data_IF_663887027324
#
_entry.id   IF_663887027324
#
_cell.length_a   1.000
_cell.length_b   1.000
_cell.length_c   1.000
_cell.angle_alpha   90.00
_cell.angle_beta   90.00
_cell.angle_gamma   90.00
#
_symmetry.space_group_name_H-M   'P 1'
#
loop_
_entity.id
_entity.type
_entity.pdbx_description
1 polymer ?
#
# COMPACT_ATOMS: atom_id res chain seq x y z
N UNK A 1 -71.59 -59.58 -21.01
CA UNK A 1 -71.44 -60.04 -22.41
C UNK A 1 -71.11 -58.51 -22.79
N UNK A 2 -70.12 -58.62 -23.70
CA UNK A 2 -69.61 -57.86 -24.32
C UNK A 2 -69.27 -56.14 -23.70
N UNK A 3 -68.29 -55.15 -24.18
CA UNK A 3 -66.71 -55.23 -24.42
C UNK A 3 -66.38 -53.64 -25.07
N UNK A 4 -65.24 -53.26 -24.94
CA UNK A 4 -64.58 -52.29 -25.61
C UNK A 4 -64.81 -50.79 -25.23
N UNK A 5 -63.78 -50.31 -24.62
CA UNK A 5 -62.53 -49.20 -24.75
C UNK A 5 -63.08 -47.90 -25.23
N UNK A 6 -62.35 -47.13 -24.74
CA UNK A 6 -61.63 -46.08 -25.13
C UNK A 6 -61.01 -45.23 -24.37
N UNK A 7 -59.34 -44.52 -24.34
CA UNK A 7 -58.84 -43.48 -24.32
C UNK A 7 -59.10 -42.40 -23.16
N UNK A 8 -58.07 -42.55 -22.66
CA UNK A 8 -57.77 -41.32 -21.65
C UNK A 8 -56.93 -40.65 -22.58
N UNK A 9 -57.05 -39.14 -22.32
CA UNK A 9 -55.75 -38.35 -23.12
C UNK A 9 -56.01 -37.44 -21.93
N UNK A 10 -54.53 -37.63 -21.09
CA UNK A 10 -54.26 -36.89 -20.19
C UNK A 10 -53.29 -35.60 -21.15
N UNK A 11 -53.84 -34.75 -20.83
CA UNK A 11 -53.29 -32.91 -20.81
C UNK A 11 -52.30 -32.87 -20.09
N UNK A 12 -51.15 -33.10 -20.39
CA UNK A 12 -49.71 -32.76 -19.83
C UNK A 12 -49.46 -31.38 -19.60
N UNK A 13 -49.85 -31.00 -18.67
CA UNK A 13 -49.39 -28.74 -18.64
C UNK A 13 -47.80 -29.41 -18.34
N UNK A 14 -47.27 -28.67 -19.40
CA UNK A 14 -45.49 -28.34 -19.00
C UNK A 14 -45.22 -27.05 -18.60
N UNK A 15 -45.18 -27.67 -17.06
CA UNK A 15 -44.91 -26.06 -16.27
C UNK A 15 -43.64 -25.58 -16.30
N UNK A 16 -43.17 -24.75 -17.30
CA UNK A 16 -41.85 -24.35 -17.27
C UNK A 16 -41.61 -23.44 -16.32
N UNK A 17 -40.55 -24.02 -15.44
CA UNK A 17 -40.38 -23.46 -14.23
C UNK A 17 -39.30 -22.53 -14.90
N UNK A 18 -39.02 -21.38 -14.90
CA UNK A 18 -38.26 -20.59 -14.88
C UNK A 18 -37.40 -20.09 -13.56
N UNK A 19 -36.20 -20.97 -13.64
CA UNK A 19 -35.47 -20.96 -12.51
C UNK A 19 -34.60 -19.94 -12.76
N UNK A 20 -35.11 -18.67 -11.92
CA UNK A 20 -34.49 -17.20 -12.05
C UNK A 20 -33.13 -17.94 -11.16
N UNK A 21 -31.66 -17.77 -12.07
CA UNK A 21 -30.87 -17.99 -11.35
C UNK A 21 -30.20 -17.13 -10.47
N UNK A 22 -30.81 -16.39 -9.45
CA UNK A 22 -30.28 -15.53 -8.68
C UNK A 22 -29.07 -15.92 -8.50
N UNK A 23 -28.00 -15.27 -9.06
CA UNK A 23 -26.55 -14.74 -9.03
C UNK A 23 -26.22 -14.57 -7.19
N UNK A 24 -26.13 -15.70 -6.40
CA UNK A 24 -25.72 -15.48 -5.30
C UNK A 24 -25.02 -14.37 -4.79
N UNK A 25 -25.63 -12.87 -4.51
CA UNK A 25 -24.33 -11.88 -4.08
C UNK A 25 -23.48 -12.10 -3.02
N UNK A 26 -22.50 -12.42 -3.16
CA UNK A 26 -21.68 -12.60 -2.04
C UNK A 26 -21.71 -11.47 -1.25
N UNK A 27 -21.98 -12.68 0.42
CA UNK A 27 -22.45 -11.66 1.32
C UNK A 27 -21.05 -10.68 2.22
N UNK A 28 -20.08 -10.83 1.67
CA UNK A 28 -19.04 -10.05 2.34
C UNK A 28 -18.39 -9.23 0.92
N UNK A 29 -17.58 -7.98 1.47
CA UNK A 29 -17.29 -7.26 0.75
C UNK A 29 -15.28 -7.82 0.85
N UNK A 30 -14.82 -7.86 -0.78
CA UNK A 30 -13.58 -8.23 -0.65
C UNK A 30 -13.12 -6.96 -1.26
N UNK A 31 -11.68 -6.81 -0.31
CA UNK A 31 -10.43 -6.24 -1.08
C UNK A 31 -9.31 -6.78 -0.70
N UNK A 32 -8.73 -6.12 -1.97
CA UNK A 32 -6.86 -6.77 -2.61
C UNK A 32 -6.17 -5.51 -2.63
N UNK A 33 -4.59 -5.77 -2.75
CA UNK A 33 -3.84 -5.02 -3.37
C UNK A 33 -2.74 -4.56 -2.45
N UNK A 34 -2.50 -3.37 -1.90
CA UNK A 34 -1.26 -2.50 -0.96
C UNK A 34 -1.04 -3.55 0.13
N UNK A 35 0.26 -3.87 0.47
CA UNK A 35 0.57 -4.64 1.50
C UNK A 35 0.86 -2.68 2.30
N UNK A 36 1.01 -1.48 2.06
CA UNK A 36 1.02 -0.18 2.83
C UNK A 36 -0.63 -0.11 3.13
N UNK A 37 -1.42 -0.36 2.49
CA UNK A 37 -2.84 0.57 2.83
C UNK A 37 -3.55 -0.79 3.71
N UNK A 38 -2.94 -1.63 3.52
CA UNK A 38 -3.47 -3.06 4.01
C UNK A 38 -3.67 -2.95 5.35
N UNK A 39 -2.91 -2.70 6.96
CA UNK A 39 -3.75 -2.12 7.91
C UNK A 39 -4.58 -0.85 8.10
N UNK A 40 -4.31 -0.05 7.56
CA UNK A 40 -5.20 1.03 7.52
C UNK A 40 -6.48 0.42 6.75
N UNK A 41 -6.91 -0.21 5.71
CA UNK A 41 -7.72 -1.25 5.57
C UNK A 41 -8.52 -1.95 6.44
N UNK A 42 -7.44 -2.83 7.10
CA UNK A 42 -8.17 -3.90 8.27
C UNK A 42 -8.73 -2.73 9.45
N UNK A 43 -8.22 -2.15 9.72
CA UNK A 43 -8.71 -1.34 10.84
C UNK A 43 -10.28 -0.73 10.82
N UNK A 44 -10.00 -0.46 9.19
CA UNK A 44 -11.70 0.28 9.10
C UNK A 44 -12.60 -0.88 8.67
N UNK A 45 -11.99 -2.25 8.23
CA UNK A 45 -12.85 -3.35 8.46
C UNK A 45 -13.40 -3.80 9.31
N UNK A 46 -12.69 -3.63 10.30
CA UNK A 46 -13.02 -4.38 11.64
C UNK A 46 -13.91 -2.72 12.49
N UNK A 47 -13.75 -1.96 12.55
CA UNK A 47 -14.25 -1.16 13.13
C UNK A 47 -15.59 -0.73 12.00
N UNK A 48 -16.29 -0.96 11.14
CA UNK A 48 -17.40 -1.14 10.56
C UNK A 48 -18.28 -2.13 10.72
N UNK A 49 -17.52 -3.24 10.83
CA UNK A 49 -18.12 -4.95 11.17
C UNK A 49 -18.62 -4.37 12.56
N UNK A 50 -17.68 -4.22 13.87
CA UNK A 50 -17.89 -3.42 15.26
C UNK A 50 -19.30 -2.75 15.12
N UNK A 51 -19.06 -1.43 14.81
CA UNK A 51 -20.22 -0.28 14.81
C UNK A 51 -21.50 -0.64 13.52
N UNK A 52 -21.33 -1.42 12.74
CA UNK A 52 -22.84 -1.45 11.99
C UNK A 52 -23.61 -3.34 12.20
N UNK A 53 -22.62 -4.29 12.54
CA UNK A 53 -23.73 -5.39 12.72
C UNK A 53 -23.29 -5.99 11.24
N UNK A 54 -22.63 -5.83 10.51
CA UNK A 54 -22.43 -6.05 8.87
C UNK A 54 -21.17 -6.78 9.02
N UNK A 55 -21.28 -8.15 8.32
CA UNK A 55 -20.18 -8.61 7.95
C UNK A 55 -18.90 -7.73 8.00
N UNK A 56 -17.68 -8.38 8.38
CA UNK A 56 -16.32 -7.79 8.58
C UNK A 56 -15.94 -7.83 7.04
N UNK A 57 -15.38 -6.70 6.23
CA UNK A 57 -15.01 -6.97 4.62
C UNK A 57 -13.52 -7.75 4.53
N UNK A 58 -13.26 -8.85 3.96
CA UNK A 58 -12.06 -9.19 3.79
C UNK A 58 -10.91 -8.52 2.85
N UNK A 59 -9.85 -8.70 3.82
CA UNK A 59 -8.85 -7.14 3.53
C UNK A 59 -7.64 -8.37 2.99
N UNK A 60 -7.01 -8.58 1.72
CA UNK A 60 -6.08 -9.25 1.02
C UNK A 60 -4.85 -8.36 0.82
N UNK A 61 -3.83 -8.66 1.19
CA UNK A 61 -2.43 -8.32 0.83
C UNK A 61 -1.97 -9.13 -0.66
N UNK A 62 -2.04 -8.10 -1.76
CA UNK A 62 -1.56 -8.90 -2.93
C UNK A 62 -0.65 -8.48 -4.04
N UNK A 63 -0.22 -6.57 -3.11
CA UNK A 63 0.60 -5.64 -3.97
C UNK A 63 -0.50 -4.95 -4.61
N UNK A 64 -0.20 -3.40 -5.00
CA UNK A 64 -0.66 -2.88 -5.60
C UNK A 64 -1.00 -2.85 -7.14
N UNK A 65 0.17 -3.54 -7.39
CA UNK A 65 0.35 -4.31 -8.97
C UNK A 65 -0.67 -5.20 -9.29
N UNK A 66 -0.44 -6.02 -8.58
CA UNK A 66 -1.31 -7.61 -8.39
C UNK A 66 -2.96 -7.24 -7.54
N UNK A 67 -3.38 -6.24 -6.82
CA UNK A 67 -4.23 -6.24 -6.71
C UNK A 67 -5.25 -5.46 -7.98
N UNK A 68 -4.70 -4.78 -8.63
CA UNK A 68 -5.30 -3.89 -9.78
C UNK A 68 -5.73 -4.79 -10.99
N UNK A 69 -4.53 -6.24 -11.04
CA UNK A 69 -4.96 -7.08 -11.79
C UNK A 69 -6.14 -8.36 -11.36
N UNK A 70 -6.48 -8.29 -10.34
CA UNK A 70 -7.23 -8.88 -9.76
C UNK A 70 -8.58 -7.85 -9.73
N UNK A 71 -8.68 -6.98 -9.60
CA UNK A 71 -9.63 -5.70 -9.46
C UNK A 71 -10.03 -5.47 -10.98
N UNK A 72 -9.48 -5.56 -12.27
CA UNK A 72 -9.49 -4.97 -13.26
C UNK A 72 -9.89 -6.40 -14.26
N UNK A 73 -9.74 -7.38 -13.23
CA UNK A 73 -10.14 -8.94 -14.21
C UNK A 73 -11.78 -9.20 -14.57
N UNK A 74 -12.62 -8.01 -13.70
CA UNK A 74 -14.03 -8.59 -14.76
C UNK A 74 -14.97 -7.73 -13.22
N UNK A 75 -16.29 -7.76 -13.72
CA UNK A 75 -17.55 -7.52 -13.17
C UNK A 75 -18.25 -8.76 -12.27
N UNK A 76 -18.55 -8.68 -11.30
CA UNK A 76 -19.42 -9.49 -10.54
C UNK A 76 -18.75 -10.39 -9.62
N UNK A 77 -19.58 -11.48 -8.77
CA UNK A 77 -19.57 -11.94 -7.40
C UNK A 77 -17.89 -12.10 -7.48
N UNK A 78 -17.22 -13.10 -8.34
CA UNK A 78 -16.38 -13.88 -8.07
C UNK A 78 -14.91 -12.85 -7.90
N UNK A 79 -15.17 -11.61 -8.19
CA UNK A 79 -14.14 -10.85 -8.74
C UNK A 79 -13.97 -9.68 -6.90
N UNK A 80 -13.14 -9.24 -7.25
CA UNK A 80 -12.71 -8.22 -5.60
C UNK A 80 -13.43 -6.83 -5.59
N UNK A 81 -14.00 -6.15 -4.46
CA UNK A 81 -15.11 -5.06 -5.25
C UNK A 81 -14.01 -4.03 -5.14
N UNK A 82 -13.02 -3.91 -3.96
CA UNK A 82 -12.12 -2.86 -3.70
C UNK A 82 -10.68 -3.12 -4.17
N UNK A 83 -10.03 -1.82 -4.67
CA UNK A 83 -8.53 -2.50 -4.77
C UNK A 83 -7.91 -1.10 -3.95
N UNK A 84 -6.76 -1.52 -2.70
CA UNK A 84 -6.07 -0.64 -2.45
C UNK A 84 -4.55 -0.13 -3.25
N UNK A 85 -4.15 0.17 -2.90
CA UNK A 85 -3.11 1.14 -3.73
C UNK A 85 -2.03 2.04 -3.10
N UNK A 86 -1.25 1.71 -3.00
CA UNK A 86 0.30 3.02 -2.65
C UNK A 86 0.91 3.95 -3.88
N UNK A 87 0.27 3.97 -5.05
CA UNK A 87 0.44 4.64 -5.75
C UNK A 87 -1.26 4.64 -7.07
N UNK A 88 -0.94 6.18 -7.48
CA UNK A 88 -2.04 6.34 -8.07
C UNK A 88 -2.25 5.08 -9.64
N UNK A 89 -3.33 4.59 -9.83
CA UNK A 89 -3.59 3.92 -10.97
C UNK A 89 -3.06 4.75 -12.23
N UNK A 90 -2.51 3.15 -13.21
CA UNK A 90 -1.83 3.26 -14.73
C UNK A 90 -2.71 3.56 -15.38
N UNK A 91 -2.56 4.74 -16.52
CA UNK A 91 -3.03 4.58 -17.72
C UNK A 91 -3.87 3.47 -18.21
N UNK A 92 -2.91 2.15 -18.86
CA UNK A 92 -2.69 0.98 -19.05
C UNK A 92 -3.52 0.14 -18.10
N UNK A 93 -3.78 0.51 -16.52
CA UNK A 93 -4.72 -0.64 -15.70
C UNK A 93 -5.97 0.06 -15.86
N UNK A 94 -6.57 1.31 -16.12
CA UNK A 94 -7.14 1.73 -16.58
C UNK A 94 -8.29 1.35 -17.68
N UNK A 95 -7.41 1.15 -18.94
CA UNK A 95 -7.56 0.54 -19.81
C UNK A 95 -7.92 -0.66 -19.70
N UNK A 96 -6.99 -1.50 -19.26
CA UNK A 96 -7.52 -2.70 -19.18
C UNK A 96 -8.79 -3.12 -17.95
N UNK A 97 -9.08 -2.54 -17.26
CA UNK A 97 -10.65 -2.24 -16.30
C UNK A 97 -11.25 -1.96 -17.45
N UNK A 98 -11.68 -1.16 -18.28
CA UNK A 98 -12.70 -0.95 -19.34
C UNK A 98 -12.53 -1.45 -19.85
N UNK A 99 -11.89 -2.75 -20.82
CA UNK A 99 -11.59 -3.57 -21.89
C UNK A 99 -12.47 -4.76 -21.01
N UNK A 100 -12.37 -5.06 -19.78
CA UNK A 100 -12.80 -6.12 -19.22
C UNK A 100 -14.14 -5.35 -18.45
N UNK A 101 -15.19 -4.53 -18.70
CA UNK A 101 -16.24 -4.40 -18.24
C UNK A 101 -16.43 -3.90 -16.89
N UNK A 102 -14.94 -3.22 -16.18
CA UNK A 102 -15.05 -2.23 -14.96
C UNK A 102 -15.05 -0.84 -15.49
N UNK A 103 -16.21 -0.29 -16.11
CA UNK A 103 -16.32 1.00 -17.42
C UNK A 103 -16.57 2.31 -15.75
N UNK A 104 -17.01 1.73 -14.32
CA UNK A 104 -17.02 3.09 -13.45
C UNK A 104 -16.24 2.60 -12.09
N UNK A 105 -15.03 3.26 -12.10
CA UNK A 105 -14.64 3.08 -11.36
C UNK A 105 -14.63 4.36 -10.27
N UNK A 106 -14.23 4.45 -8.92
CA UNK A 106 -14.63 5.36 -7.91
C UNK A 106 -13.32 5.21 -7.16
N UNK A 107 -12.55 6.81 -7.39
CA UNK A 107 -11.08 6.90 -7.12
C UNK A 107 -10.87 7.40 -5.65
N UNK A 108 -10.59 6.94 -4.45
CA UNK A 108 -9.92 7.78 -3.47
C UNK A 108 -8.62 7.76 -3.10
N UNK A 109 -8.30 8.98 -2.96
CA UNK A 109 -7.31 9.33 -2.59
C UNK A 109 -7.50 9.06 -0.78
N UNK A 110 -6.40 8.80 -0.04
CA UNK A 110 -6.87 8.50 1.39
C UNK A 110 -6.23 8.93 2.03
N UNK A 111 -4.65 9.33 1.56
CA UNK A 111 -3.31 10.24 2.75
C UNK A 111 -2.30 9.70 2.16
N UNK A 112 -1.25 10.14 2.75
CA UNK A 112 0.25 9.65 1.74
C UNK A 112 0.59 8.61 3.64
N UNK A 113 1.91 7.96 2.62
CA UNK A 113 2.71 7.37 4.00
C UNK A 113 3.94 8.04 3.56
N UNK A 114 4.26 8.01 4.45
CA UNK A 114 6.03 8.66 4.70
C UNK A 114 7.10 8.01 5.70
N UNK A 115 7.96 7.13 4.87
CA UNK A 115 9.57 6.69 5.81
C UNK A 115 10.35 7.48 6.40
N UNK A 116 10.80 7.48 7.30
CA UNK A 116 11.61 8.22 7.64
C UNK A 116 13.08 7.34 8.07
N UNK A 117 13.88 7.89 8.05
CA UNK A 117 15.11 7.17 8.33
C UNK A 117 15.77 8.06 9.77
N UNK A 118 15.35 7.92 11.27
CA UNK A 118 15.43 8.62 12.46
C UNK A 118 16.79 8.22 13.34
N UNK A 119 17.37 9.08 14.19
CA UNK A 119 18.36 8.65 14.90
C UNK A 119 18.23 9.66 16.36
N UNK A 120 18.68 9.43 17.72
CA UNK A 120 18.63 9.73 19.11
C UNK A 120 18.55 11.50 18.63
N UNK A 121 17.83 12.02 19.16
CA UNK A 121 18.11 13.59 19.31
C UNK A 121 19.72 14.59 19.53
N UNK A 122 20.39 13.64 20.08
CA UNK A 122 21.63 13.98 20.67
C UNK A 122 22.75 13.75 19.44
N UNK A 123 22.61 12.80 18.50
CA UNK A 123 23.05 11.99 17.67
C UNK A 123 23.79 13.14 16.36
N UNK A 124 24.49 12.75 15.25
CA UNK A 124 25.32 13.77 14.51
C UNK A 124 23.87 14.18 13.15
N UNK A 125 23.67 15.20 12.74
CA UNK A 125 22.55 15.47 11.56
C UNK A 125 23.23 14.49 10.25
N UNK A 126 22.52 13.48 10.56
CA UNK A 126 22.60 13.11 8.66
C UNK A 126 21.98 13.94 7.66
N UNK A 127 22.53 13.88 6.36
CA UNK A 127 22.29 13.98 4.90
C UNK A 127 22.52 12.75 3.93
N UNK A 128 21.82 11.96 3.86
CA UNK A 128 21.66 10.67 3.37
C UNK A 128 21.03 10.65 1.81
N UNK A 129 21.62 10.55 1.07
CA UNK A 129 20.61 9.85 -0.26
C UNK A 129 19.90 8.68 -0.41
N UNK A 130 18.97 8.04 -1.23
CA UNK A 130 18.68 6.91 -1.49
C UNK A 130 20.02 5.80 -2.19
N UNK A 131 20.93 6.31 -2.82
CA UNK A 131 21.60 5.76 -3.20
C UNK A 131 22.47 5.00 -1.95
N UNK A 132 22.88 6.11 -1.13
CA UNK A 132 24.19 5.59 0.20
C UNK A 132 23.15 4.59 1.53
N UNK A 133 21.40 4.57 1.18
CA UNK A 133 20.41 3.77 1.42
C UNK A 133 21.26 2.15 1.22
N UNK A 134 20.91 2.31 -0.27
CA UNK A 134 21.09 1.07 -1.14
C UNK A 134 22.36 0.58 -1.06
N UNK A 135 23.52 1.44 -0.72
CA UNK A 135 24.68 0.70 -0.83
C UNK A 135 24.86 0.40 0.60
N UNK A 136 24.37 1.27 1.68
CA UNK A 136 24.11 0.44 3.00
C UNK A 136 23.65 -0.63 3.45
N UNK A 137 22.14 -1.25 3.04
CA UNK A 137 21.22 -1.80 3.38
C UNK A 137 20.55 -2.56 2.07
N UNK A 138 20.67 -2.90 1.31
CA UNK A 138 20.48 -4.24 0.24
C UNK A 138 21.77 -5.20 0.63
N UNK A 139 21.18 -6.57 0.24
CA UNK A 139 22.00 -7.53 0.31
C UNK A 139 23.15 -7.44 -0.46
N UNK A 140 22.79 -7.24 -1.75
CA UNK A 140 23.26 -7.30 -2.68
C UNK A 140 24.05 -5.89 -3.59
N UNK A 141 25.43 -5.38 -3.54
CA UNK A 141 25.59 -4.35 -3.84
C UNK A 141 26.70 -4.44 -5.02
N UNK A 142 26.26 -3.59 -6.12
CA UNK A 142 27.31 -3.51 -7.67
C UNK A 142 28.79 -3.55 -7.28
N UNK A 143 29.41 -4.06 -7.31
CA UNK A 143 31.18 -3.81 -7.35
C UNK A 143 32.30 -2.69 -8.01
N UNK A 144 31.17 -1.67 -9.24
CA UNK A 144 31.49 -0.70 -9.96
C UNK A 144 31.31 -1.48 -11.52
N UNK A 145 31.82 -2.56 -11.51
CA UNK A 145 31.20 -3.61 -12.85
C UNK A 145 30.30 -3.75 -13.35
N UNK A 146 29.84 -3.14 -14.59
CA UNK A 146 28.25 -3.58 -15.12
C UNK A 146 28.19 -5.25 -14.89
N UNK A 147 26.47 -5.41 -14.90
CA UNK A 147 26.13 -6.75 -14.38
C UNK A 147 26.66 -7.35 -13.84
N UNK A 148 27.56 -7.05 -12.19
CA UNK A 148 28.22 -7.71 -10.90
C UNK A 148 27.97 -7.53 -9.80
N UNK A 149 27.30 -8.14 -9.09
CA UNK A 149 27.33 -7.96 -7.62
C UNK A 149 27.57 -8.61 -6.70
N UNK A 150 28.28 -7.98 -5.80
CA UNK A 150 28.96 -8.90 -3.95
C UNK A 150 27.62 -8.51 -3.39
N UNK A 151 27.92 -9.85 -2.14
CA UNK A 151 27.47 -9.28 -1.07
C UNK A 151 27.65 -8.03 -0.63
N UNK A 152 26.94 -7.97 0.49
CA UNK A 152 26.95 -6.08 0.50
C UNK A 152 28.47 -6.26 1.38
N UNK A 153 29.45 -5.52 1.42
CA UNK A 153 30.67 -5.16 2.24
C UNK A 153 31.02 -4.61 3.28
N UNK A 154 30.21 -3.20 3.20
CA UNK A 154 29.88 -1.91 4.02
C UNK A 154 29.91 -2.15 5.16
N UNK A 155 30.45 -2.06 6.58
CA UNK A 155 30.55 -2.12 7.80
C UNK A 155 30.60 -0.49 8.24
N UNK A 156 30.71 0.51 7.49
CA UNK A 156 30.34 1.85 8.20
C UNK A 156 29.72 2.65 7.07
N UNK A 157 29.01 3.96 7.62
CA UNK A 157 28.53 5.28 6.88
C UNK A 157 29.41 5.58 6.20
N UNK A 158 30.50 5.98 6.31
CA UNK A 158 32.11 6.22 5.92
C UNK A 158 32.37 5.72 4.43
N UNK A 159 32.26 4.12 4.51
CA UNK A 159 33.22 3.43 3.54
C UNK A 159 31.55 3.24 2.60
N UNK A 160 30.36 3.22 2.88
CA UNK A 160 29.29 4.16 1.68
C UNK A 160 29.60 5.17 1.52
N UNK A 161 29.93 6.46 1.42
CA UNK A 161 30.07 7.92 1.13
C UNK A 161 30.96 8.66 2.30
N UNK A 162 32.09 9.34 1.81
CA UNK A 162 33.10 10.02 2.51
C UNK A 162 32.56 10.79 3.22
N UNK A 163 31.71 11.28 2.37
CA UNK A 163 30.95 12.57 3.50
C UNK A 163 29.97 12.49 4.51
N UNK A 164 29.92 10.85 4.88
CA UNK A 164 29.07 10.93 6.10
C UNK A 164 30.12 10.20 6.84
N UNK A 165 29.84 10.51 8.50
CA UNK A 165 30.14 10.07 9.24
C UNK A 165 31.07 8.61 9.64
N UNK A 166 32.16 8.36 10.66
CA UNK A 166 32.69 7.12 10.42
C UNK A 166 32.07 6.41 11.66
N UNK A 167 30.42 6.12 11.36
CA UNK A 167 29.23 5.32 11.96
C UNK A 167 29.43 3.88 11.69
N UNK A 168 28.93 3.03 12.87
CA UNK A 168 28.86 1.68 12.24
C UNK A 168 27.73 1.65 11.80
N UNK A 169 26.76 0.67 10.19
CA UNK A 169 25.80 0.57 10.09
C UNK A 169 25.35 -0.13 11.30
N UNK A 170 24.55 0.03 11.98
CA UNK A 170 23.34 -0.41 12.61
C UNK A 170 21.72 0.28 12.39
N UNK A 171 21.02 -0.41 11.25
CA UNK A 171 19.82 0.14 11.23
C UNK A 171 18.34 -0.70 12.11
N UNK A 172 18.04 -0.49 12.92
CA UNK A 172 16.69 -0.56 13.06
C UNK A 172 15.52 -0.46 12.47
N UNK A 173 15.15 -1.51 11.88
CA UNK A 173 13.98 -1.59 11.43
C UNK A 173 12.52 -2.84 11.34
N UNK A 174 11.60 -2.48 10.37
CA UNK A 174 10.23 -3.40 10.82
C UNK A 174 10.79 -4.78 10.12
N UNK A 175 10.55 -5.90 10.91
CA UNK A 175 10.64 -7.54 9.61
C UNK A 175 9.98 -7.47 8.27
N UNK A 176 10.04 -8.43 7.63
CA UNK A 176 9.55 -8.89 6.28
C UNK A 176 8.05 -8.67 6.03
N UNK A 177 7.48 -8.91 6.78
CA UNK A 177 5.83 -8.95 6.91
C UNK A 177 5.22 -7.71 6.48
N UNK A 178 6.18 -6.40 7.61
CA UNK A 178 5.63 -5.30 7.39
C UNK A 178 5.74 -4.05 6.48
N UNK A 179 4.05 -3.51 6.23
CA UNK A 179 3.93 -2.44 4.72
C UNK A 179 5.02 -1.62 4.98
N UNK A 180 5.80 -1.17 6.30
CA UNK A 180 6.55 -0.04 6.64
C UNK A 180 7.85 -0.60 5.80
N UNK A 181 8.45 -1.59 5.76
CA UNK A 181 9.64 -2.27 5.27
C UNK A 181 9.69 -2.42 3.63
N UNK A 182 8.37 -2.68 3.30
CA UNK A 182 7.75 -2.97 2.09
C UNK A 182 8.27 -1.47 1.34
N UNK A 183 7.24 -0.36 1.91
CA UNK A 183 7.35 1.17 1.67
C UNK A 183 8.97 0.94 1.73
N UNK A 184 10.00 1.00 2.31
CA UNK A 184 11.45 1.39 2.27
C UNK A 184 11.62 0.58 1.16
N UNK A 185 11.82 -0.56 0.88
CA UNK A 185 12.44 -1.58 -0.43
C UNK A 185 11.77 -0.61 -1.38
N UNK A 186 10.60 -0.06 -1.31
CA UNK A 186 10.03 0.39 -2.93
C UNK A 186 10.70 1.79 -3.47
N UNK A 187 10.63 2.81 -1.92
CA UNK A 187 11.27 4.18 -2.20
C UNK A 187 11.97 4.39 -1.81
N UNK A 188 13.03 3.73 -1.06
CA UNK A 188 14.24 4.15 -0.41
C UNK A 188 15.27 3.60 -0.94
N UNK A 189 15.15 2.11 -1.19
CA UNK A 189 16.11 1.20 -2.08
C UNK A 189 16.14 1.31 -3.21
N UNK A 190 14.87 0.92 -3.76
CA UNK A 190 14.55 1.08 -5.27
C UNK A 190 15.28 2.27 -5.72
N UNK A 191 14.93 3.69 -5.30
CA UNK A 191 15.40 5.06 -5.46
C UNK A 191 16.72 4.92 -5.73
N UNK A 192 17.62 4.38 -4.83
CA UNK A 192 18.90 4.46 -4.80
C UNK A 192 19.62 3.28 -5.78
N UNK A 193 18.93 1.96 -5.58
CA UNK A 193 19.22 0.96 -6.96
C UNK A 193 19.00 1.29 -8.52
N UNK A 194 17.92 2.35 -8.46
CA UNK A 194 17.60 3.03 -10.35
C UNK A 194 18.73 4.20 -10.13
N UNK A 195 19.90 4.26 -9.65
CA UNK A 195 20.73 5.39 -9.86
C UNK A 195 22.02 4.52 -10.75
N UNK A 196 21.95 3.17 -10.56
CA UNK A 196 22.62 2.38 -11.55
C UNK A 196 22.27 2.07 -13.07
N UNK A 197 22.72 2.43 -13.95
CA UNK A 197 22.37 2.00 -15.15
C UNK A 197 21.76 1.06 -15.92
N UNK A 198 22.80 0.40 -15.41
CA UNK A 198 22.31 -1.24 -15.81
C UNK A 198 21.30 -2.11 -15.13
N UNK A 199 21.33 -1.86 -13.96
CA UNK A 199 20.29 -2.07 -12.98
C UNK A 199 19.23 -1.55 -12.78
N UNK A 200 19.02 -0.28 -13.31
CA UNK A 200 17.49 0.27 -13.98
C UNK A 200 17.27 -0.09 -15.46
N UNK A 201 18.04 -0.57 -15.94
CA UNK A 201 17.27 -1.15 -17.43
C UNK A 201 16.49 -2.74 -17.00
N UNK A 202 17.21 -3.38 -15.69
CA UNK A 202 16.44 -4.84 -15.33
C UNK A 202 14.59 -4.55 -15.55
N UNK A 203 14.61 -3.35 -14.92
CA UNK A 203 13.18 -3.26 -14.30
C UNK A 203 12.25 -3.22 -15.58
N UNK A 204 12.80 -3.46 -17.43
CA UNK A 204 11.93 -3.42 -17.93
C UNK A 204 12.41 -5.40 -18.60
N UNK A 205 13.51 -5.45 -18.69
CA UNK A 205 13.63 -7.02 -19.25
C UNK A 205 13.45 -8.13 -18.60
N UNK A 206 13.88 -8.17 -16.98
CA UNK A 206 13.88 -9.00 -16.09
C UNK A 206 13.36 -8.21 -14.50
N UNK A 207 12.00 -7.98 -14.53
CA UNK A 207 11.55 -7.68 -13.16
C UNK A 207 11.61 -8.56 -11.71
N UNK A 208 11.57 -9.50 -12.04
CA UNK A 208 12.50 -10.62 -11.36
C UNK A 208 13.79 -10.45 -10.37
N UNK A 209 14.87 -10.45 -10.96
CA UNK A 209 15.95 -9.72 -10.99
C UNK A 209 16.00 -8.43 -10.46
N UNK A 210 15.04 -7.72 -11.56
CA UNK A 210 15.26 -6.18 -10.29
C UNK A 210 15.03 -6.02 -9.34
N UNK A 211 13.91 -6.71 -8.70
CA UNK A 211 13.38 -6.86 -7.40
C UNK A 211 13.78 -7.31 -6.59
N UNK A 212 15.05 -8.63 -7.03
CA UNK A 212 15.58 -9.16 -5.88
C UNK A 212 16.92 -8.47 -5.65
N UNK A 213 17.34 -7.23 -6.82
CA UNK A 213 18.37 -6.66 -6.54
C UNK A 213 17.89 -5.17 -5.77
N UNK A 214 16.89 -4.65 -6.05
CA UNK A 214 16.59 -3.82 -5.53
C UNK A 214 16.08 -3.25 -4.28
N UNK A 215 14.87 -4.62 -3.81
CA UNK A 215 14.26 -4.77 -2.67
C UNK A 215 14.50 -5.92 -1.65
N UNK A 216 15.78 -6.55 -1.60
CA UNK A 216 15.91 -7.50 -0.67
C UNK A 216 16.97 -6.75 0.01
N UNK A 217 16.95 -6.52 2.04
CA UNK A 217 17.23 -5.91 3.02
C UNK A 217 18.54 -7.30 3.35
N UNK A 218 19.48 -6.77 3.38
CA UNK A 218 20.54 -7.76 4.05
C UNK A 218 20.31 -8.06 5.67
N UNK A 219 20.40 -9.35 5.69
CA UNK A 219 20.09 -9.89 7.27
C UNK A 219 21.36 -10.34 8.09
N UNK A 220 22.61 -9.94 7.34
CA UNK A 220 24.11 -10.08 7.95
C UNK A 220 24.22 -9.48 9.51
N UNK A 221 23.26 -9.13 10.18
CA UNK A 221 22.83 -8.30 11.19
C UNK A 221 23.44 -6.61 11.45
N UNK A 222 23.41 -6.19 10.01
CA UNK A 222 23.73 -4.21 9.86
C UNK A 222 22.29 -3.87 9.93
N UNK A 223 21.38 -4.38 9.27
CA UNK A 223 19.92 -4.39 9.42
C UNK A 223 19.54 -5.44 10.65
N UNK A 224 18.88 -4.94 11.87
CA UNK A 224 18.32 -5.61 13.05
C UNK A 224 16.63 -5.44 12.84
N UNK A 225 15.87 -6.45 12.96
CA UNK A 225 14.43 -6.44 12.92
C UNK A 225 14.40 -6.09 14.51
N UNK A 226 13.28 -5.08 14.38
CA UNK A 226 12.80 -4.58 15.83
C UNK A 226 11.09 -4.79 15.92
N UNK A 227 10.62 -5.79 14.93
CA UNK A 227 8.99 -5.74 15.46
C UNK A 227 8.16 -5.27 14.58
N UNK A 228 7.27 -5.69 14.66
CA UNK A 228 6.10 -4.74 13.89
C UNK A 228 5.43 -3.59 14.65
N UNK A 229 5.72 -3.26 15.68
CA UNK A 229 5.10 -2.29 16.77
C UNK A 229 6.96 -0.67 16.39
N UNK A 230 6.49 -0.22 15.37
CA UNK A 230 7.70 1.13 15.05
C UNK A 230 8.06 1.85 16.29
N UNK A 231 6.98 2.17 17.43
CA UNK A 231 7.33 2.34 18.66
C UNK A 231 8.55 2.09 19.10
N UNK A 232 8.76 1.03 18.80
CA UNK A 232 9.85 -0.14 19.69
C UNK A 232 11.08 0.22 19.10
N UNK A 233 10.99 0.88 18.07
CA UNK A 233 12.15 1.20 17.21
C UNK A 233 12.90 2.88 17.63
N UNK A 234 11.42 3.43 17.70
CA UNK A 234 11.53 5.30 18.40
C UNK A 234 12.10 4.47 19.89
N UNK A 235 11.72 3.60 21.01
CA UNK A 235 12.61 3.20 21.94
C UNK A 235 13.99 3.02 22.07
N UNK A 236 14.54 1.74 21.04
CA UNK A 236 15.59 1.71 20.69
C UNK A 236 16.36 2.45 21.02
N UNK A 237 15.98 3.74 19.85
CA UNK A 237 17.07 4.65 19.31
C UNK A 237 17.79 5.91 20.59
N UNK A 238 16.56 6.04 21.58
CA UNK A 238 17.22 6.64 22.69
C UNK A 238 18.20 5.52 23.75
N UNK A 239 17.81 4.59 23.65
CA UNK A 239 19.36 3.92 24.12
C UNK A 239 20.50 3.67 23.48
N UNK A 240 20.70 3.79 21.89
CA UNK A 240 21.22 3.69 21.14
C UNK A 240 21.45 5.16 19.94
N UNK A 241 22.10 5.89 20.57
CA UNK A 241 22.60 6.82 19.93
C UNK A 241 23.32 6.79 18.66
N UNK A 242 23.76 5.51 18.33
CA UNK A 242 24.71 5.03 17.47
C UNK A 242 24.35 4.63 16.36
N UNK A 243 22.99 3.79 16.26
CA UNK A 243 21.81 3.39 15.64
C UNK A 243 20.96 4.56 14.79
N UNK A 244 20.74 4.27 13.64
CA UNK A 244 19.47 4.68 12.78
C UNK A 244 18.23 3.68 12.98
N UNK A 245 17.07 4.48 12.82
CA UNK A 245 15.97 3.82 13.01
C UNK A 245 15.11 3.86 11.12
N UNK A 246 13.87 2.71 11.08
CA UNK A 246 13.55 3.01 9.68
C UNK A 246 11.78 2.97 10.12
N UNK A 247 11.09 4.27 10.18
CA UNK A 247 9.45 3.87 10.70
C UNK A 247 8.91 4.89 9.64
N UNK A 248 7.72 4.65 10.15
CA UNK A 248 6.61 6.08 9.68
C UNK A 248 6.73 7.08 10.15
N UNK A 249 6.96 8.27 9.31
CA UNK A 249 6.87 9.32 9.61
C UNK A 249 5.57 9.75 10.86
N UNK A 250 4.89 9.33 11.23
CA UNK A 250 3.85 9.72 12.21
C UNK A 250 4.38 9.25 13.69
N UNK A 251 5.49 8.35 13.30
CA UNK A 251 5.99 7.77 14.75
C UNK A 251 6.97 9.08 14.91
N UNK A 252 7.57 9.61 14.10
CA UNK A 252 8.54 10.43 14.12
C UNK A 252 7.85 11.67 14.82
N UNK A 253 6.61 12.44 14.16
CA UNK A 253 6.02 13.08 14.81
C UNK A 253 5.09 13.44 16.31
N UNK A 254 4.84 12.01 16.49
CA UNK A 254 4.78 11.91 18.00
C UNK A 254 5.59 11.77 18.74
N UNK A 255 6.83 11.95 18.58
CA UNK A 255 8.06 11.28 19.04
C UNK A 255 9.02 12.59 18.68
N UNK A 256 9.04 13.49 18.59
CA UNK A 256 9.75 14.47 18.35
C UNK A 256 10.74 15.05 19.09
N UNK A 257 9.90 15.14 20.75
CA UNK A 257 10.88 15.17 21.80
C UNK A 257 11.82 13.69 22.22
N UNK A 258 11.77 13.16 21.24
CA UNK A 258 12.88 12.09 21.88
C UNK A 258 14.14 11.35 20.39
N UNK A 259 13.27 11.55 19.44
CA UNK A 259 14.07 11.42 17.88
C UNK A 259 13.99 12.47 17.16
N UNK A 260 14.81 12.17 16.19
CA UNK A 260 14.68 13.58 14.58
C UNK A 260 15.27 12.43 13.87
N UNK A 261 14.60 13.39 12.58
CA UNK A 261 14.63 12.32 11.27
C UNK A 261 16.40 13.09 10.81
N UNK A 262 16.69 12.20 9.69
CA UNK A 262 17.64 11.97 9.19
C UNK A 262 17.52 13.10 8.00
N UNK A 263 17.73 14.23 7.06
CA UNK A 263 17.62 14.33 5.84
C UNK A 263 17.73 13.22 5.00
N UNK A 264 16.91 13.55 3.38
CA UNK A 264 16.83 12.47 2.25
C UNK A 264 17.13 13.34 1.39
N UNK A 265 18.17 13.68 0.30
CA UNK A 265 18.65 14.18 -0.33
C UNK A 265 18.53 15.48 0.09
N UNK A 266 18.71 16.10 1.04
CA UNK A 266 18.95 17.48 1.70
C UNK A 266 17.74 18.06 2.36
N UNK A 267 16.43 16.98 2.26
CA UNK A 267 15.00 17.16 2.48
C UNK A 267 14.72 16.77 3.64
N UNK A 268 14.27 17.76 4.76
CA UNK A 268 13.64 16.93 5.80
C UNK A 268 12.18 16.50 6.00
N UNK A 269 11.93 15.45 6.31
CA UNK A 269 10.25 14.54 6.51
C UNK A 269 9.50 15.62 6.85
N UNK A 270 8.43 16.38 6.72
CA UNK A 270 7.51 17.53 7.25
C UNK A 270 6.51 16.79 6.07
N UNK A 271 5.22 17.22 7.24
CA UNK A 271 3.76 17.22 6.77
C UNK A 271 4.03 17.82 5.19
N UNK A 272 4.73 19.07 4.77
CA UNK A 272 4.58 19.80 3.81
C UNK A 272 5.46 18.93 3.06
N UNK A 273 6.48 18.77 3.13
CA UNK A 273 7.60 17.85 2.09
C UNK A 273 7.20 16.72 1.58
N UNK A 274 6.04 16.09 2.11
CA UNK A 274 5.41 14.52 2.14
C UNK A 274 4.28 15.12 1.21
N UNK A 275 3.32 16.01 1.53
CA UNK A 275 2.24 16.57 0.84
C UNK A 275 2.48 17.16 -0.58
N UNK A 276 3.61 17.70 -0.52
CA UNK A 276 3.83 18.26 -2.24
C UNK A 276 4.59 17.17 -2.53
N UNK A 277 5.24 15.96 -2.71
CA UNK A 277 6.00 15.10 -2.45
C UNK A 277 7.28 15.62 -3.52
N UNK A 278 8.38 16.58 -2.31
CA UNK A 278 9.31 16.92 -2.33
C UNK A 278 10.36 15.72 -1.14
N UNK A 279 9.69 15.36 -0.66
CA UNK A 279 10.45 14.36 0.19
C UNK A 279 10.07 13.08 -0.84
N UNK A 280 11.69 12.40 -1.01
CA UNK A 280 11.40 11.46 -1.84
C UNK A 280 11.26 9.77 -1.23
N UNK A 281 10.89 9.59 -0.35
CA UNK A 281 10.63 8.38 0.44
C UNK A 281 8.78 8.28 1.09
N UNK A 282 8.10 8.94 0.33
CA UNK A 282 6.96 9.15 0.19
C UNK A 282 6.23 8.49 -1.01
N UNK A 283 4.74 8.96 -0.27
CA UNK A 283 3.77 8.27 -1.72
C UNK A 283 2.45 8.38 -0.77
N UNK A 284 1.08 8.46 -2.36
CA UNK A 284 -0.15 9.11 -1.94
C UNK A 284 -0.50 7.31 -1.43
N UNK A 285 -1.66 7.37 -1.05
CA UNK A 285 -2.75 6.14 -0.87
C UNK A 285 -3.39 6.50 -1.34
N UNK A 286 -4.63 5.50 -1.80
CA UNK A 286 -5.74 5.20 -2.37
C UNK A 286 -6.34 3.83 -2.28
N UNK A 287 -8.16 4.13 -2.42
CA UNK A 287 -8.41 3.02 -2.95
C UNK A 287 -9.42 3.27 -4.18
N UNK A 288 -9.49 1.96 -4.90
CA UNK A 288 -10.63 2.12 -6.25
C UNK A 288 -11.85 1.22 -5.59
N UNK A 289 -12.93 1.68 -6.14
CA UNK A 289 -14.11 0.75 -6.17
C UNK A 289 -14.83 0.63 -7.31
N UNK A 290 -14.90 -0.45 -7.28
CA UNK A 290 -16.45 -1.28 -8.81
C UNK A 290 -17.47 -0.62 -8.65
N UNK A 291 -17.94 0.89 -8.85
CA UNK A 291 -19.55 1.49 -8.42
C UNK A 291 -20.49 0.33 -8.79
N UNK A 292 -20.08 -1.27 -10.24
CA UNK A 292 -20.94 -2.01 -10.10
C UNK A 292 -21.24 -3.05 -9.40
N UNK A 293 -20.42 -2.89 -8.25
CA UNK A 293 -20.66 -3.59 -7.06
C UNK A 293 -21.56 -2.89 -6.14
N UNK A 294 -21.48 -1.72 -6.32
CA UNK A 294 -22.53 -1.02 -5.01
C UNK A 294 -24.00 -1.18 -4.96
N UNK A 295 -24.43 -1.62 -4.29
CA UNK A 295 -26.07 -2.12 -4.14
C UNK A 295 -26.41 -3.07 -4.62
N UNK A 296 -25.44 -3.92 -4.73
CA UNK A 296 -25.06 -5.49 -5.29
C UNK A 296 -24.58 -6.51 -4.11
N UNK A 297 -23.26 -6.13 -3.95
CA UNK A 297 -22.77 -6.48 -2.65
C UNK A 297 -22.90 -5.85 -1.04
N UNK A 298 -23.60 -6.53 -0.46
CA UNK A 298 -23.95 -5.21 0.56
C UNK A 298 -23.13 -5.01 1.49
N UNK A 299 -23.40 -3.71 1.67
CA UNK A 299 -22.48 -3.33 2.91
C UNK A 299 -21.35 -2.05 2.35
N UNK A 300 -21.31 -2.06 1.12
CA UNK A 300 -20.23 -0.99 0.45
C UNK A 300 -20.69 0.43 0.62
N UNK A 301 -21.31 0.86 0.50
CA UNK A 301 -21.33 1.99 0.85
C UNK A 301 -21.17 2.42 2.80
N UNK A 302 -21.78 1.64 2.98
CA UNK A 302 -21.53 1.47 4.97
C UNK A 302 -20.06 1.83 4.52
N UNK A 303 -19.06 0.94 4.34
CA UNK A 303 -18.01 0.71 4.22
C UNK A 303 -17.21 1.85 4.52
N UNK A 304 -17.35 2.97 2.93
CA UNK A 304 -16.77 3.54 2.12
C UNK A 304 -16.88 4.71 2.81
N UNK A 305 -18.19 4.62 3.66
CA UNK A 305 -18.62 6.12 4.38
C UNK A 305 -17.80 5.96 5.90
N UNK A 306 -17.19 4.76 6.07
CA UNK A 306 -16.45 4.79 7.47
C UNK A 306 -15.33 4.82 7.29
N UNK A 307 -14.52 4.64 6.04
CA UNK A 307 -13.24 5.07 5.46
C UNK A 307 -12.77 6.62 5.31
N UNK A 308 -14.10 7.00 4.74
CA UNK A 308 -13.97 8.57 4.79
C UNK A 308 -14.60 9.22 5.85
N UNK A 309 -14.72 9.03 6.68
CA UNK A 309 -15.29 9.52 7.64
C UNK A 309 -14.17 10.21 8.65
N UNK A 310 -14.61 11.51 9.47
CA UNK A 310 -13.24 12.66 9.92
C UNK A 310 -12.71 11.69 11.49
N UNK A 311 -13.40 10.64 11.67
CA UNK A 311 -13.05 9.83 12.79
C UNK A 311 -12.03 8.79 12.30
N UNK A 312 -12.01 8.38 11.29
CA UNK A 312 -11.15 7.03 10.37
C UNK A 312 -9.97 8.06 9.87
N UNK A 313 -10.12 8.80 8.79
CA UNK A 313 -8.97 9.82 8.87
C UNK A 313 -8.50 10.81 8.33
N UNK A 314 -9.57 11.36 9.57
CA UNK A 314 -9.01 12.91 9.99
C UNK A 314 -7.61 13.16 10.91
N UNK A 315 -6.99 14.00 10.95
CA UNK A 315 -5.92 14.57 11.61
C UNK A 315 -6.13 13.62 13.16
N UNK A 316 -7.03 13.56 13.78
CA UNK A 316 -7.18 12.81 14.97
C UNK A 316 -8.16 11.37 14.76
N UNK A 317 -7.98 11.04 13.49
CA UNK A 317 -8.74 9.86 12.78
C UNK A 317 -7.84 9.09 13.76
N UNK A 318 -8.35 7.25 13.70
CA UNK A 318 -7.70 5.99 14.20
C UNK A 318 -6.62 6.09 12.75
N UNK A 319 -6.57 6.04 11.82
CA UNK A 319 -5.88 6.08 11.09
C UNK A 319 -4.87 6.76 11.28
N UNK A 320 -4.83 8.05 11.61
CA UNK A 320 -3.14 8.45 12.08
C UNK A 320 -2.56 8.11 12.86
N UNK A 321 -3.31 7.17 13.93
CA UNK A 321 -2.56 6.59 15.06
C UNK A 321 -1.94 5.07 14.70
N UNK A 322 -2.42 4.97 13.30
CA UNK A 322 -1.92 3.80 12.79
C UNK A 322 -0.57 4.38 11.94
N UNK A 323 -0.27 5.45 11.93
CA UNK A 323 0.53 5.84 10.94
C UNK A 323 0.42 6.81 9.51
N UNK A 324 -0.38 6.46 9.05
CA UNK A 324 -1.36 7.42 7.85
C UNK A 324 -1.18 9.11 7.81
N UNK A 325 -0.39 9.78 7.10
CA UNK A 325 -0.45 11.10 6.99
C UNK A 325 -1.83 11.57 6.28
N UNK A 326 -2.79 12.26 7.39
CA UNK A 326 -3.87 12.48 6.85
C UNK A 326 -3.90 13.67 5.07
N UNK A 327 -5.10 13.65 4.29
CA UNK A 327 -4.75 14.57 3.91
C UNK A 327 -5.83 15.92 4.25
N UNK A 328 -4.83 17.07 3.50
CA UNK A 328 -5.53 18.48 4.12
C UNK A 328 -7.34 18.40 3.96
N UNK A 329 -7.47 18.95 5.21
CA UNK A 329 -9.16 19.14 5.78
C UNK A 329 -9.91 19.64 4.18
N UNK A 330 -9.52 20.01 3.31
CA UNK A 330 -10.47 20.47 1.89
C UNK A 330 -10.33 19.28 0.90
N UNK A 331 -9.22 18.94 0.84
CA UNK A 331 -9.22 17.50 0.25
C UNK A 331 -9.55 16.34 0.67
N UNK A 332 -9.68 16.38 2.10
CA UNK A 332 -10.97 15.30 2.65
C UNK A 332 -12.05 15.33 2.21
N UNK A 333 -12.58 16.78 2.71
CA UNK A 333 -14.07 17.10 2.33
C UNK A 333 -14.40 16.91 0.36
N UNK A 334 -13.49 16.86 -0.24
CA UNK A 334 -14.05 16.60 -1.56
C UNK A 334 -14.32 15.34 -1.52
N UNK A 335 -13.00 14.45 -1.38
CA UNK A 335 -12.89 13.23 -1.90
C UNK A 335 -14.11 12.29 -1.31
N UNK A 336 -14.48 12.76 0.52
CA UNK A 336 -15.47 12.09 1.06
C UNK A 336 -16.98 12.35 0.40
N UNK A 337 -17.46 13.85 -0.39
CA UNK A 337 -18.44 13.73 -1.09
C UNK A 337 -18.25 13.10 -2.52
N UNK A 338 -17.16 13.13 -2.83
CA UNK A 338 -17.05 12.20 -4.38
C UNK A 338 -17.33 11.03 -4.25
N UNK A 339 -16.72 10.30 -2.93
CA UNK A 339 -16.88 9.06 -2.86
C UNK A 339 -18.32 8.72 -2.30
N UNK A 340 -19.34 9.45 -1.49
CA UNK A 340 -20.92 9.68 -1.19
C UNK A 340 -21.39 9.72 -2.72
N UNK A 341 -20.98 10.11 -3.52
CA UNK A 341 -21.72 10.74 -4.51
C UNK A 341 -21.43 9.59 -5.99
N UNK A 342 -21.15 8.84 -5.60
CA UNK A 342 -20.54 7.70 -6.35
C UNK A 342 -19.83 7.91 -7.94
N UNK A 343 -18.80 9.28 -7.41
CA UNK A 343 -18.21 10.10 -8.64
C UNK A 343 -16.97 9.05 -9.23
N UNK A 344 -17.51 8.72 -10.24
CA UNK A 344 -16.46 7.92 -11.60
C UNK A 344 -15.23 8.51 -11.93
N UNK A 345 -14.03 7.86 -12.18
CA UNK A 345 -13.05 8.23 -12.73
C UNK A 345 -13.43 8.49 -14.54
N UNK A 346 -12.91 9.45 -15.29
CA UNK A 346 -13.20 10.21 -16.77
C UNK A 346 -12.61 9.14 -17.24
N UNK A 347 -10.96 8.71 -16.97
CA UNK A 347 -9.97 8.71 -17.60
C UNK A 347 -9.23 9.52 -18.17
N UNK A 348 -9.52 11.20 -17.61
CA UNK A 348 -9.14 12.26 -18.06
C UNK A 348 -8.61 12.97 -17.39
N UNK A 349 -8.29 12.46 -16.36
CA UNK A 349 -8.20 12.82 -15.23
C UNK A 349 -6.16 12.18 -15.12
N UNK A 350 -4.89 13.59 -14.40
CA UNK A 350 -3.64 12.96 -14.64
C UNK A 350 -3.27 11.77 -13.84
N UNK A 351 -3.58 10.82 -15.39
CA UNK A 351 -3.23 9.30 -14.63
C UNK A 351 -1.61 8.63 -14.54
N UNK A 352 -1.10 8.09 -14.17
CA UNK A 352 0.58 7.59 -14.03
C UNK A 352 0.78 6.61 -15.40
#
# INVERSE_FOLDING_TARGET
MRSIMSICSVLSVLLSTLLSSYALSRDGIQVVGSSTVYPFSTVVAERYGRSSGSLTPTIESTGSGGGMKLFCSGVGVNHPDITNSSRRMKKSEFERCMKNGVEEIIEVQIGYDGIVIANALEAADLNISRKDLFLALAEMVPTGKEGELIENPYTSWKEVNSDLPDLEIEVLGPPPTSGTRDAFAELGLEGGCKTFDWIAKLKKSDKNSYKRICHTVREDGRYIEAGENDNLIVQKLNANPDALGIFGFSFLDQNADKVKASKIESIDPTFDSIADKSYSISRPLYFYVKKAHVGVVPGIEGFLREFTSERAWGEDGYLADKGMIPLPEEERFLAANNTRSLTAMTGKEPLQ
#
